data_IF_553637036075
#
_entry.id   IF_553637036075
#
_cell.length_a   1.000
_cell.length_b   1.000
_cell.length_c   1.000
_cell.angle_alpha   90.00
_cell.angle_beta   90.00
_cell.angle_gamma   90.00
#
_symmetry.space_group_name_H-M   'P 1'
#
loop_
_entity.id
_entity.type
_entity.pdbx_description
1 polymer ?
#
# COMPACT_ATOMS: atom_id res chain seq x y z
N UNK A 1 11.11 5.87 -11.60
CA UNK A 1 9.37 6.10 -11.56
C UNK A 1 9.48 8.37 -11.20
N UNK A 2 8.28 8.21 -11.77
CA UNK A 2 8.03 9.75 -11.30
C UNK A 2 8.08 9.97 -10.26
N UNK A 3 8.07 10.77 -9.58
CA UNK A 3 7.52 11.49 -8.02
C UNK A 3 6.33 11.30 -8.16
N UNK A 4 5.72 11.10 -7.12
CA UNK A 4 4.31 10.79 -6.98
C UNK A 4 3.41 12.08 -5.82
N UNK A 5 2.00 12.37 -5.53
CA UNK A 5 2.17 13.31 -4.57
C UNK A 5 2.73 12.38 -3.47
N UNK A 6 2.76 10.92 -3.05
CA UNK A 6 2.88 10.35 -2.05
C UNK A 6 4.23 10.95 -1.22
N UNK A 7 5.43 10.99 -2.32
CA UNK A 7 6.62 11.21 -1.50
C UNK A 7 6.72 12.92 -1.20
N UNK A 8 5.78 13.56 -1.18
CA UNK A 8 5.65 14.93 -0.24
C UNK A 8 4.88 15.49 0.02
N UNK A 9 3.51 14.48 0.60
CA UNK A 9 2.43 14.83 1.22
C UNK A 9 1.87 13.52 2.29
N UNK A 10 2.42 13.89 3.42
CA UNK A 10 1.90 12.76 4.77
C UNK A 10 0.37 12.54 5.08
N UNK A 11 -0.47 13.10 4.65
CA UNK A 11 -1.81 12.31 4.75
C UNK A 11 -2.22 11.72 3.56
N UNK A 12 -1.87 11.69 2.55
CA UNK A 12 -1.62 10.92 1.33
C UNK A 12 -0.98 9.69 1.37
N UNK A 13 0.34 9.97 2.34
CA UNK A 13 0.84 8.54 2.44
C UNK A 13 0.37 7.80 3.50
N UNK A 14 -0.27 8.35 4.26
CA UNK A 14 -0.99 7.65 5.44
C UNK A 14 -2.06 6.92 4.70
N UNK A 15 -2.91 7.98 4.14
CA UNK A 15 -4.15 7.00 3.34
C UNK A 15 -4.21 5.89 2.47
N UNK A 16 -2.65 5.81 1.67
CA UNK A 16 -2.04 5.35 0.79
C UNK A 16 -1.57 3.78 1.91
N UNK A 17 -0.76 4.16 3.02
CA UNK A 17 -0.68 2.79 3.94
C UNK A 17 -1.94 2.23 4.63
N UNK A 18 -2.83 2.92 4.85
CA UNK A 18 -4.19 2.83 5.05
C UNK A 18 -4.96 2.05 4.34
N UNK A 19 -4.76 1.94 3.14
CA UNK A 19 -5.30 1.50 2.00
C UNK A 19 -4.89 -0.09 1.46
N UNK A 20 -3.43 0.24 1.48
CA UNK A 20 -2.58 -1.07 1.46
C UNK A 20 -2.93 -2.37 2.41
N UNK A 21 -3.26 -1.57 3.71
CA UNK A 21 -3.52 -2.23 4.70
C UNK A 21 -5.22 -3.02 4.97
N UNK A 22 -5.76 -2.32 4.24
CA UNK A 22 -7.17 -2.29 4.28
C UNK A 22 -7.87 -1.97 5.37
N UNK A 23 -7.35 -1.13 5.83
CA UNK A 23 -7.86 0.19 7.71
C UNK A 23 -8.44 1.12 6.79
N UNK A 24 -8.64 1.30 6.19
CA UNK A 24 -9.91 2.94 5.85
C UNK A 24 -11.40 2.23 5.56
N UNK A 25 -12.12 3.03 6.05
CA UNK A 25 -13.78 2.54 6.04
C UNK A 25 -13.69 2.50 4.44
N UNK A 26 -15.13 2.45 4.54
CA UNK A 26 -15.51 2.49 2.65
C UNK A 26 -15.88 3.74 2.55
N UNK A 27 -16.63 4.74 3.11
CA UNK A 27 -16.43 6.13 2.78
C UNK A 27 -14.66 6.71 2.14
N UNK A 28 -13.84 6.03 3.00
CA UNK A 28 -12.24 6.91 2.57
C UNK A 28 -11.97 5.92 1.64
N UNK A 29 -12.08 4.69 1.47
CA UNK A 29 -11.86 3.71 0.76
C UNK A 29 -12.35 4.27 -0.52
N UNK A 30 -13.46 4.65 -1.05
CA UNK A 30 -14.39 5.49 -2.32
C UNK A 30 -13.48 6.48 -3.10
N UNK A 31 -13.09 7.63 -1.56
CA UNK A 31 -12.77 8.64 -1.35
C UNK A 31 -11.59 8.40 -2.33
N UNK A 32 -10.84 7.90 -1.97
CA UNK A 32 -9.19 7.33 -2.60
C UNK A 32 -8.93 6.80 -3.68
N UNK A 33 -10.19 5.51 -3.65
CA UNK A 33 -10.41 4.90 -4.95
C UNK A 33 -10.53 6.56 -6.24
N UNK A 34 -11.70 7.03 -6.19
CA UNK A 34 -11.45 8.67 -6.88
C UNK A 34 -10.65 8.92 -7.32
N UNK A 35 -9.66 9.41 -5.97
CA UNK A 35 -8.35 10.08 -6.55
C UNK A 35 -7.43 9.48 -7.44
N UNK A 36 -7.44 8.12 -7.39
CA UNK A 36 -7.08 7.19 -7.89
C UNK A 36 -7.02 6.77 -9.80
N UNK A 37 -8.59 7.26 -9.64
CA UNK A 37 -9.25 6.99 -11.10
C UNK A 37 -8.54 8.72 -11.87
N UNK A 38 -8.57 9.37 -11.05
CA UNK A 38 -8.04 10.85 -11.77
C UNK A 38 -6.52 10.62 -11.89
N UNK A 39 -5.87 10.55 -11.09
CA UNK A 39 -4.51 10.33 -10.79
C UNK A 39 -3.54 8.98 -11.66
N UNK A 40 -3.10 9.20 -12.78
CA UNK A 40 -2.77 7.71 -13.08
C UNK A 40 -1.51 7.31 -12.36
N UNK A 41 -0.70 8.22 -12.32
CA UNK A 41 0.78 8.02 -12.22
C UNK A 41 0.77 7.50 -10.75
N UNK A 42 -0.18 7.79 -9.88
CA UNK A 42 -0.30 7.64 -8.22
C UNK A 42 -1.20 6.24 -8.13
N UNK A 43 -2.24 5.46 -9.07
CA UNK A 43 -2.77 4.50 -9.34
C UNK A 43 -1.71 3.21 -10.21
N UNK A 44 -0.43 3.64 -10.45
CA UNK A 44 0.39 2.65 -11.07
C UNK A 44 1.41 2.71 -9.99
N UNK A 45 1.21 3.54 -8.99
CA UNK A 45 2.22 3.32 -7.84
C UNK A 45 1.66 2.43 -7.28
N UNK A 46 0.28 2.51 -6.45
CA UNK A 46 -0.61 2.03 -5.87
C UNK A 46 -0.52 0.05 -5.83
N UNK A 47 -0.61 -0.26 -7.23
CA UNK A 47 -0.90 -0.91 -7.84
C UNK A 47 0.48 -2.28 -7.98
N UNK A 48 1.35 -1.48 -8.08
CA UNK A 48 3.07 -1.46 -7.52
C UNK A 48 2.85 -2.05 -6.00
N UNK A 49 2.85 -0.96 -5.50
CA UNK A 49 2.79 -1.30 -4.08
C UNK A 49 2.34 -2.76 -3.38
N UNK A 50 0.90 -2.71 -3.43
CA UNK A 50 -0.25 -4.45 -3.60
C UNK A 50 1.05 -5.51 -3.97
N UNK A 51 1.25 -5.29 -5.20
CA UNK A 51 2.33 -6.28 -5.84
C UNK A 51 3.26 -6.20 -5.10
N UNK A 52 4.19 -5.82 -4.13
CA UNK A 52 5.25 -5.52 -3.51
C UNK A 52 4.95 -6.02 -2.24
N UNK A 53 3.64 -5.92 -1.46
CA UNK A 53 3.07 -6.05 -0.49
C UNK A 53 3.17 -7.84 -0.34
N UNK A 54 2.17 -8.03 -1.55
CA UNK A 54 2.14 -9.42 -1.56
C UNK A 54 3.30 -10.47 -1.95
N UNK A 55 4.33 -10.00 -2.79
CA UNK A 55 5.59 -10.52 -2.57
C UNK A 55 6.29 -10.95 -1.80
N UNK A 56 6.44 -9.89 -0.47
CA UNK A 56 6.41 -10.06 0.73
C UNK A 56 6.25 -10.51 1.85
N UNK A 57 5.02 -10.67 1.35
CA UNK A 57 4.21 -12.08 2.79
C UNK A 57 4.02 -13.15 1.92
N UNK A 58 4.16 -13.77 0.99
CA UNK A 58 4.92 -15.03 0.17
C UNK A 58 5.86 -14.88 0.87
N UNK A 59 7.10 -14.12 0.99
CA UNK A 59 8.15 -14.68 1.82
C UNK A 59 8.32 -14.98 3.10
N UNK A 60 7.83 -14.19 3.87
CA UNK A 60 7.53 -14.31 4.79
C UNK A 60 6.83 -15.67 5.83
N UNK A 61 5.48 -16.03 4.79
CA UNK A 61 4.90 -17.43 4.76
C UNK A 61 5.92 -18.53 4.15
N UNK A 62 7.62 -18.18 3.44
CA UNK A 62 8.10 -19.11 3.75
C UNK A 62 9.64 -18.90 4.38
N UNK A 63 9.75 -18.05 5.08
CA UNK A 63 10.45 -17.90 6.46
C UNK A 63 9.68 -18.36 7.68
N UNK A 64 9.86 -19.84 7.77
CA UNK A 64 10.02 -20.26 9.18
C UNK A 64 10.35 -19.98 9.80
N UNK A 65 10.51 -18.98 10.73
CA UNK A 65 11.53 -18.49 11.25
C UNK A 65 11.56 -19.86 12.45
N UNK A 66 12.20 -20.36 12.76
CA UNK A 66 12.94 -21.16 13.94
C UNK A 66 12.64 -20.40 15.19
N UNK A 67 11.60 -21.11 15.93
CA UNK A 67 11.36 -20.17 17.38
C UNK A 67 12.96 -20.84 18.34
N UNK A 68 13.73 -20.17 18.47
CA UNK A 68 14.78 -20.12 19.12
C UNK A 68 13.84 -19.90 20.70
N UNK A 69 13.62 -20.72 21.56
CA UNK A 69 13.12 -20.86 23.03
C UNK A 69 14.57 -20.38 23.23
N UNK A 70 14.36 -18.96 23.96
CA UNK A 70 15.38 -18.85 25.21
C UNK A 70 14.85 -19.00 26.43
#
# INVERSE_FOLDING_TARGET
MKPTAFDNDAVLTDFLTDYLDGNLNKAEQQSFEDYLVQNKDERQFVQKAMKGKKALARFADKITIPSITA
#
